data_IF_872316746264
#
_entry.id   IF_872316746264
#
_cell.length_a   1.000
_cell.length_b   1.000
_cell.length_c   1.000
_cell.angle_alpha   90.00
_cell.angle_beta   90.00
_cell.angle_gamma   90.00
#
_symmetry.space_group_name_H-M   'P 1'
#
loop_
_entity.id
_entity.type
_entity.pdbx_description
1 polymer ?
#
# COMPACT_ATOMS: atom_id res chain seq x y z
N UNK A 1 -8.28 -2.33 13.95
CA UNK A 1 -8.96 -1.32 14.21
C UNK A 1 -8.57 -0.17 13.20
N UNK A 2 -7.30 -0.02 12.97
CA UNK A 2 -6.61 1.17 12.07
C UNK A 2 -6.77 0.66 10.32
N UNK A 3 -6.41 -0.66 10.57
CA UNK A 3 -6.69 -0.93 8.92
C UNK A 3 -7.80 -1.09 8.16
N UNK A 4 -9.23 -1.23 9.10
CA UNK A 4 -10.29 -1.57 8.46
C UNK A 4 -10.78 -0.61 7.61
N UNK A 5 -10.27 1.13 7.78
CA UNK A 5 -10.85 2.42 7.71
C UNK A 5 -10.14 2.91 6.53
N UNK A 6 -8.49 2.46 6.34
CA UNK A 6 -7.06 2.92 5.71
C UNK A 6 -7.43 3.37 4.30
N UNK A 7 -8.29 2.49 3.36
CA UNK A 7 -9.00 3.11 1.69
C UNK A 7 -9.56 4.53 2.09
N UNK A 8 -10.63 4.26 2.74
CA UNK A 8 -11.77 5.49 2.92
C UNK A 8 -11.32 6.45 3.35
N UNK A 9 -9.74 6.35 4.31
CA UNK A 9 -9.52 8.34 4.39
C UNK A 9 -8.49 8.42 3.25
N UNK A 10 -8.03 7.75 2.27
CA UNK A 10 -7.59 7.99 1.25
C UNK A 10 -8.94 9.06 -0.02
N UNK A 11 -9.96 8.17 0.04
CA UNK A 11 -11.04 9.36 -0.12
C UNK A 11 -11.71 9.94 0.21
N UNK A 12 -11.74 10.36 1.77
CA UNK A 12 -12.36 10.87 2.38
C UNK A 12 -11.72 12.11 2.54
N UNK A 13 -10.34 11.89 2.87
CA UNK A 13 -9.24 12.90 3.13
C UNK A 13 -9.10 13.79 2.27
N UNK A 14 -8.95 13.19 0.78
CA UNK A 14 -9.10 13.94 -0.70
C UNK A 14 -10.48 14.74 -1.17
N UNK A 15 -11.21 14.08 -0.50
CA UNK A 15 -13.27 14.64 -0.75
C UNK A 15 -13.29 13.63 -2.22
N UNK A 16 -12.97 12.75 -2.78
CA UNK A 16 -13.10 12.40 -4.24
C UNK A 16 -14.38 11.29 -3.59
N UNK A 17 -15.15 11.68 -4.59
CA UNK A 17 -16.75 11.17 -4.56
C UNK A 17 -16.48 10.31 -5.99
N UNK A 18 -16.14 10.56 -7.23
CA UNK A 18 -16.25 9.43 -8.52
C UNK A 18 -16.07 7.70 -8.05
N UNK A 19 -15.42 7.59 -7.03
CA UNK A 19 -15.33 6.09 -6.58
C UNK A 19 -16.74 4.90 -6.17
N UNK A 20 -17.13 3.95 -6.70
CA UNK A 20 -18.64 3.32 -6.20
C UNK A 20 -18.67 3.17 -5.08
N UNK A 21 -17.55 3.02 -3.79
CA UNK A 21 -18.42 2.80 -2.62
C UNK A 21 -17.39 3.12 -1.69
N UNK A 22 -16.76 4.29 -1.81
CA UNK A 22 -15.76 4.96 -0.97
C UNK A 22 -16.17 6.95 -1.08
N UNK A 23 -16.24 7.11 0.52
CA UNK A 23 -17.07 8.62 0.43
C UNK A 23 -17.93 8.67 -0.16
N UNK A 24 -18.72 7.32 0.50
CA UNK A 24 -20.58 7.36 -0.25
C UNK A 24 -21.27 7.49 1.04
N UNK A 25 -21.04 7.93 2.13
CA UNK A 25 -21.84 8.32 3.65
C UNK A 25 -22.37 9.29 3.38
N UNK A 26 -23.61 9.23 4.12
CA UNK A 26 -24.09 11.04 4.30
C UNK A 26 -23.60 12.06 5.21
N UNK A 27 -22.76 12.95 4.43
CA UNK A 27 -22.22 13.93 5.00
C UNK A 27 -22.86 15.52 4.75
N UNK A 28 -23.04 16.67 5.50
CA UNK A 28 -23.52 18.03 4.91
C UNK A 28 -22.30 18.69 4.46
N UNK A 29 -22.34 19.85 3.16
CA UNK A 29 -21.66 20.40 2.85
C UNK A 29 -20.59 20.74 4.26
N UNK A 30 -21.10 21.56 4.80
CA UNK A 30 -20.27 21.86 6.08
C UNK A 30 -19.33 21.12 6.45
N UNK A 31 -19.60 19.28 6.54
CA UNK A 31 -19.02 18.60 7.18
C UNK A 31 -17.87 18.17 6.36
N UNK A 32 -17.82 18.42 5.11
CA UNK A 32 -17.18 18.01 3.98
C UNK A 32 -15.97 18.88 3.75
N UNK A 33 -16.39 20.19 3.89
CA UNK A 33 -15.33 21.73 3.90
C UNK A 33 -14.41 21.20 4.87
N UNK A 34 -15.10 20.80 6.50
CA UNK A 34 -14.34 21.02 7.86
C UNK A 34 -13.58 19.79 7.77
N UNK A 35 -13.84 18.94 7.73
CA UNK A 35 -13.36 17.60 7.38
C UNK A 35 -12.20 16.51 6.50
N UNK A 36 -12.75 17.17 5.58
CA UNK A 36 -11.91 16.98 4.24
C UNK A 36 -10.05 17.64 4.38
N UNK A 37 -9.63 17.02 3.54
CA UNK A 37 -7.93 17.62 3.93
C UNK A 37 -7.81 17.93 2.08
N UNK A 38 -8.38 18.08 1.42
CA UNK A 38 -8.20 18.49 -0.03
C UNK A 38 -7.12 19.28 -0.50
N UNK A 39 -6.76 18.97 -1.56
CA UNK A 39 -5.97 19.56 -2.33
C UNK A 39 -4.00 19.76 -1.84
N UNK A 40 -3.62 20.16 -2.68
CA UNK A 40 -1.75 19.54 -2.38
C UNK A 40 -1.49 20.68 -1.06
N UNK A 41 -1.82 22.09 -0.55
CA UNK A 41 -1.26 22.42 0.91
C UNK A 41 -1.57 21.33 2.08
N UNK A 42 -2.88 20.99 2.28
CA UNK A 42 -2.86 19.59 3.39
C UNK A 42 -2.51 18.16 3.02
N UNK A 43 -1.59 18.07 1.56
CA UNK A 43 -1.03 16.71 1.63
C UNK A 43 -0.10 15.95 2.80
N UNK A 44 1.03 16.84 3.38
CA UNK A 44 1.57 16.74 4.41
C UNK A 44 0.33 16.12 5.08
N UNK A 45 -0.64 16.73 5.83
CA UNK A 45 -0.98 16.54 7.00
C UNK A 45 -1.86 15.39 6.56
N UNK A 46 -2.38 14.66 5.43
CA UNK A 46 -3.39 13.44 4.89
C UNK A 46 -2.22 12.55 5.05
N UNK A 47 -1.29 12.65 4.73
CA UNK A 47 0.28 11.69 4.87
C UNK A 47 0.92 11.50 6.32
N UNK A 48 0.89 12.58 7.43
CA UNK A 48 0.98 12.09 8.68
C UNK A 48 0.20 11.07 8.91
N UNK A 49 -1.08 11.34 8.94
CA UNK A 49 -2.53 10.53 9.43
C UNK A 49 -2.10 9.00 8.65
N UNK A 50 -1.97 8.59 7.11
CA UNK A 50 -1.71 7.76 6.33
C UNK A 50 -0.06 6.89 7.52
N UNK A 51 0.44 7.63 7.85
CA UNK A 51 1.71 7.20 8.48
C UNK A 51 1.54 6.89 9.35
N UNK A 52 1.20 7.61 10.83
CA UNK A 52 0.37 6.93 12.16
C UNK A 52 -0.22 6.08 11.61
N UNK A 53 -1.06 5.83 10.71
CA UNK A 53 -1.96 4.54 10.71
C UNK A 53 -1.35 2.92 10.36
N UNK A 54 -0.32 3.47 9.51
CA UNK A 54 0.44 2.45 8.66
C UNK A 54 1.72 1.62 10.31
N UNK A 55 2.00 2.66 11.16
CA UNK A 55 2.66 2.30 11.96
C UNK A 55 2.36 1.68 13.08
N UNK A 56 0.41 1.24 13.50
CA UNK A 56 0.30 0.82 14.49
C UNK A 56 -0.27 -0.76 12.94
N UNK A 57 0.38 -0.74 12.09
CA UNK A 57 -0.12 -2.46 11.04
C UNK A 57 0.84 -3.63 11.12
N UNK A 58 0.46 -4.77 11.67
CA UNK A 58 0.70 -5.57 11.47
C UNK A 58 1.69 -6.12 9.72
N UNK A 59 2.43 -7.37 9.83
CA UNK A 59 3.25 -7.20 8.32
C UNK A 59 1.86 -7.77 7.33
N UNK A 60 1.28 -9.00 8.09
CA UNK A 60 0.12 -9.46 7.14
C UNK A 60 -1.31 -8.07 7.24
N UNK A 61 -1.53 -7.13 7.98
CA UNK A 61 -2.34 -6.02 7.76
C UNK A 61 -1.77 -5.04 6.44
N UNK A 62 -0.25 -4.80 6.46
CA UNK A 62 0.45 -4.40 5.18
C UNK A 62 0.32 -5.05 4.20
N UNK A 63 0.23 -6.57 4.10
CA UNK A 63 0.02 -6.79 2.92
C UNK A 63 -1.34 -7.45 2.49
N UNK A 64 -2.25 -7.17 3.21
CA UNK A 64 -3.39 -7.07 3.08
C UNK A 64 -3.71 -5.94 2.49
N UNK A 65 -3.71 -5.24 3.09
CA UNK A 65 -4.04 -3.88 2.26
C UNK A 65 -3.33 -3.57 0.86
N UNK A 66 -1.83 -3.37 0.76
CA UNK A 66 -1.44 -3.81 -0.52
C UNK A 66 -1.79 -4.37 -1.17
N UNK A 67 -2.71 -5.47 -1.03
CA UNK A 67 -3.82 -6.37 -2.34
C UNK A 67 -5.17 -5.39 -2.24
N UNK A 68 -5.64 -4.98 -1.20
CA UNK A 68 -6.65 -4.10 -1.10
C UNK A 68 -6.43 -2.80 -1.81
N UNK A 69 -5.50 -2.05 -2.10
CA UNK A 69 -4.93 -1.33 -2.65
C UNK A 69 -5.19 -1.25 -3.88
N UNK A 70 -4.50 -2.25 -4.63
CA UNK A 70 -4.17 -3.10 -5.95
C UNK A 70 -5.84 -3.19 -6.65
N UNK A 71 -6.71 -3.88 -5.88
CA UNK A 71 -7.92 -4.35 -6.18
C UNK A 71 -9.05 -3.04 -5.94
N UNK A 72 -8.83 -2.39 -5.63
CA UNK A 72 -9.90 -1.39 -5.16
C UNK A 72 -9.74 -0.03 -5.66
N UNK A 73 -8.63 0.51 -5.88
CA UNK A 73 -7.84 1.57 -5.92
C UNK A 73 -7.35 1.45 -7.60
N UNK A 74 -5.91 1.07 -7.63
CA UNK A 74 -5.22 0.94 -8.62
C UNK A 74 -5.91 0.39 -10.10
N UNK A 75 -6.66 -0.93 -9.87
CA UNK A 75 -7.74 -1.40 -10.32
C UNK A 75 -8.81 -0.81 -11.49
N UNK A 76 -9.18 0.33 -10.42
CA UNK A 76 -10.25 1.08 -11.48
C UNK A 76 -9.70 1.96 -11.79
N UNK A 77 -8.82 2.44 -12.19
CA UNK A 77 -8.50 3.23 -13.13
C UNK A 77 -7.64 2.61 -14.03
N UNK A 78 -7.05 1.12 -13.84
CA UNK A 78 -6.33 0.81 -15.04
C UNK A 78 -7.95 0.32 -15.63
N UNK A 79 -8.57 -0.52 -15.64
CA UNK A 79 -10.28 -0.71 -16.10
C UNK A 79 -11.28 0.27 -16.71
N UNK A 80 -10.59 1.97 -16.59
CA UNK A 80 -11.23 3.13 -16.97
C UNK A 80 -12.54 3.17 -15.97
N UNK A 81 -12.31 2.40 -14.89
CA UNK A 81 -13.85 2.64 -13.78
C UNK A 81 -14.13 3.85 -13.28
N UNK A 82 -12.70 4.85 -12.86
CA UNK A 82 -12.37 5.62 -12.34
C UNK A 82 -11.96 6.61 -13.58
N UNK A 83 -12.26 8.00 -13.55
CA UNK A 83 -11.70 9.03 -14.30
C UNK A 83 -10.38 9.55 -14.27
N UNK A 84 -8.86 9.29 -14.95
CA UNK A 84 -7.92 9.82 -14.81
C UNK A 84 -7.88 11.43 -15.15
N UNK A 85 -9.13 11.91 -14.62
CA UNK A 85 -8.95 13.84 -14.49
C UNK A 85 -7.97 14.23 -13.34
N UNK A 86 -8.44 15.65 -12.91
CA UNK A 86 -7.13 16.09 -11.95
C UNK A 86 -7.49 15.90 -10.82
N UNK A 87 -8.68 15.56 -9.80
CA UNK A 87 -8.52 14.90 -8.59
C UNK A 87 -8.80 13.23 -8.75
N UNK A 88 -8.80 12.49 -9.97
CA UNK A 88 -8.40 11.53 -9.92
C UNK A 88 -6.53 11.37 -10.25
N UNK A 89 -6.38 11.98 -10.92
CA UNK A 89 -4.50 11.87 -11.03
C UNK A 89 -3.95 11.95 -9.22
N UNK A 90 -5.09 13.35 -8.72
CA UNK A 90 -4.45 13.19 -7.12
C UNK A 90 -4.59 12.04 -6.32
N UNK A 91 -5.68 11.37 -6.46
CA UNK A 91 -5.72 10.19 -5.43
C UNK A 91 -4.76 9.18 -6.23
N UNK A 92 -4.33 8.90 -7.58
CA UNK A 92 -3.66 8.56 -7.88
C UNK A 92 -2.33 8.17 -8.12
N UNK A 93 -1.75 9.65 -7.61
CA UNK A 93 -0.26 9.99 -7.59
C UNK A 93 -0.18 10.02 -5.67
N UNK A 94 -1.19 10.22 -4.92
CA UNK A 94 -1.29 9.66 -3.67
C UNK A 94 -1.01 8.13 -3.11
N UNK A 95 -1.92 7.70 -4.07
CA UNK A 95 -1.60 6.02 -3.58
C UNK A 95 -0.51 5.51 -4.17
N UNK A 96 0.49 5.87 -5.14
CA UNK A 96 1.74 5.48 -5.11
C UNK A 96 2.34 5.55 -4.55
N UNK A 97 2.10 6.84 -3.91
CA UNK A 97 3.39 7.49 -2.69
C UNK A 97 3.08 7.29 -1.35
N UNK A 98 2.14 6.54 -1.38
CA UNK A 98 1.28 5.46 0.57
C UNK A 98 2.31 4.12 0.14
N UNK A 99 2.09 3.55 -1.18
CA UNK A 99 2.49 2.73 -1.06
C UNK A 99 3.75 2.37 -1.34
N UNK A 100 4.80 3.45 -1.36
CA UNK A 100 6.52 3.96 -1.41
C UNK A 100 6.64 4.22 -0.08
N UNK A 101 6.10 3.87 0.80
CA UNK A 101 6.02 4.36 2.21
C UNK A 101 6.69 3.88 2.91
N UNK A 102 8.24 3.95 3.96
CA UNK A 102 9.28 2.62 4.74
C UNK A 102 7.87 2.30 5.57
N UNK A 103 6.82 2.81 6.09
CA UNK A 103 5.89 1.80 7.05
C UNK A 103 5.20 0.79 6.09
N UNK A 104 5.04 0.97 4.65
CA UNK A 104 4.65 -0.38 4.06
C UNK A 104 5.53 -1.64 3.90
N UNK A 105 6.83 -1.16 3.96
CA UNK A 105 7.60 -2.15 3.31
C UNK A 105 7.71 -3.53 4.57
N UNK A 106 7.55 -4.29 4.01
CA UNK A 106 7.63 -5.88 5.05
C UNK A 106 8.55 -5.95 5.55
N UNK A 107 8.58 -6.11 6.87
CA UNK A 107 10.03 -6.29 7.70
C UNK A 107 10.99 -7.55 7.66
N UNK A 108 9.69 -8.26 7.34
CA UNK A 108 10.20 -9.86 7.05
C UNK A 108 11.09 -9.75 5.27
N UNK A 109 10.91 -8.81 4.96
CA UNK A 109 12.10 -9.30 3.26
C UNK A 109 13.02 -8.18 3.52
N UNK A 110 13.48 -7.70 4.61
CA UNK A 110 14.31 -6.57 4.88
C UNK A 110 15.79 -7.36 5.29
N UNK A 111 15.29 -8.21 5.64
CA UNK A 111 16.42 -8.97 6.81
C UNK A 111 17.15 -10.00 5.85
N UNK A 112 18.39 -9.92 4.99
CA UNK A 112 19.21 -11.28 4.87
C UNK A 112 18.98 -12.47 5.30
N UNK A 113 18.82 -13.69 4.96
CA UNK A 113 19.25 -14.68 5.86
C UNK A 113 20.70 -14.53 6.55
N UNK A 114 21.07 -14.45 6.65
CA UNK A 114 22.63 -13.81 7.05
C UNK A 114 23.37 -13.37 8.17
N UNK A 115 22.49 -13.31 9.26
CA UNK A 115 22.75 -11.63 10.24
C UNK A 115 22.27 -12.64 11.71
N UNK A 116 23.76 -13.91 11.56
CA UNK A 116 24.03 -14.65 12.68
C UNK A 116 25.31 -14.25 13.30
N UNK A 117 26.10 -13.18 13.23
CA UNK A 117 27.06 -13.35 14.22
C UNK A 117 27.58 -14.45 15.18
N UNK A 118 28.68 -15.19 14.43
CA UNK A 118 29.06 -16.10 15.10
C UNK A 118 29.44 -16.15 16.51
N UNK A 119 28.99 -16.15 17.43
CA UNK A 119 29.20 -16.29 18.76
C UNK A 119 28.89 -17.78 18.95
N UNK A 120 29.87 -17.99 19.67
CA UNK A 120 30.06 -19.64 19.66
C UNK A 120 29.36 -19.66 21.31
N UNK A 121 28.42 -20.00 21.09
CA UNK A 121 27.86 -20.89 22.37
C UNK A 121 27.24 -22.47 22.88
N UNK A 122 28.10 -23.23 23.15
CA UNK A 122 27.66 -24.77 23.17
C UNK A 122 26.36 -24.97 23.49
N UNK A 123 26.17 -26.09 23.21
CA UNK A 123 24.75 -26.73 23.64
C UNK A 123 23.69 -26.30 24.10
N UNK A 124 22.74 -25.94 23.63
CA UNK A 124 20.98 -26.09 24.01
C UNK A 124 20.18 -26.19 22.87
N UNK A 125 19.99 -27.52 22.95
CA UNK A 125 18.29 -28.16 22.35
C UNK A 125 18.02 -28.13 20.85
N UNK A 126 18.56 -29.21 20.44
CA UNK A 126 17.93 -29.84 19.12
C UNK A 126 16.09 -29.16 18.62
N UNK A 127 15.61 -28.99 19.82
CA UNK A 127 14.48 -28.68 19.39
C UNK A 127 14.32 -26.93 19.67
N UNK A 128 15.01 -26.78 19.83
CA UNK A 128 15.51 -24.42 19.23
C UNK A 128 15.62 -24.80 17.99
N UNK A 129 16.67 -25.40 17.65
CA UNK A 129 17.10 -25.51 16.27
C UNK A 129 15.51 -26.11 15.05
N UNK A 130 14.89 -26.79 15.56
CA UNK A 130 14.13 -27.63 14.99
C UNK A 130 12.96 -25.93 14.47
N UNK A 131 12.57 -25.80 15.58
CA UNK A 131 11.51 -24.60 15.66
C UNK A 131 12.23 -23.01 14.89
N UNK A 132 13.06 -23.23 14.86
CA UNK A 132 14.17 -22.01 13.91
C UNK A 132 14.28 -22.78 12.51
N UNK A 133 14.36 -23.51 12.10
CA UNK A 133 14.14 -24.04 10.63
C UNK A 133 12.75 -24.24 10.39
N UNK A 134 11.83 -24.25 10.92
CA UNK A 134 10.17 -24.44 10.95
C UNK A 134 9.72 -22.71 10.68
N UNK A 135 10.17 -21.95 11.45
CA UNK A 135 10.12 -20.40 11.32
C UNK A 135 10.53 -20.00 9.57
N UNK A 136 11.27 -20.42 9.68
CA UNK A 136 12.30 -20.27 8.65
C UNK A 136 11.67 -20.56 7.17
N UNK A 137 11.02 -22.26 7.28
CA UNK A 137 10.55 -22.56 6.26
C UNK A 137 9.01 -22.04 6.33
N UNK A 138 8.60 -21.46 7.65
CA UNK A 138 7.05 -20.63 7.26
C UNK A 138 7.13 -19.58 6.61
N UNK A 139 8.31 -19.01 7.11
CA UNK A 139 8.59 -17.39 5.97
C UNK A 139 9.05 -17.56 4.81
N UNK A 140 9.90 -18.28 4.51
CA UNK A 140 9.83 -18.76 2.84
C UNK A 140 8.43 -18.89 2.40
N UNK A 141 7.68 -19.54 2.62
CA UNK A 141 6.77 -20.05 2.23
C UNK A 141 5.59 -18.62 1.92
N UNK A 142 5.47 -18.13 3.13
CA UNK A 142 4.67 -16.50 3.32
C UNK A 142 5.22 -15.83 1.52
N UNK A 143 6.65 -15.70 2.04
CA UNK A 143 7.31 -14.72 0.58
C UNK A 143 7.04 -15.15 -0.62
N UNK A 144 6.89 -16.71 -0.71
CA UNK A 144 6.72 -17.04 -2.24
C UNK A 144 5.43 -16.58 -2.17
N UNK A 145 4.32 -16.74 -1.55
CA UNK A 145 2.58 -16.51 -1.65
C UNK A 145 2.96 -15.10 -2.07
N UNK A 146 3.36 -14.32 -1.43
CA UNK A 146 3.21 -12.88 -1.57
C UNK A 146 4.03 -12.58 -3.11
N UNK A 147 4.96 -13.40 -3.56
CA UNK A 147 5.57 -12.62 -4.57
C UNK A 147 4.49 -13.63 -5.73
N UNK A 148 4.02 -14.51 -5.72
CA UNK A 148 3.12 -14.86 -6.83
C UNK A 148 1.67 -14.43 -6.62
N UNK A 149 1.37 -13.88 -5.67
CA UNK A 149 -0.31 -12.57 -5.52
C UNK A 149 1.02 -11.13 -6.31
N UNK A 150 1.84 -11.30 -5.88
CA UNK A 150 2.34 -9.70 -6.41
C UNK A 150 2.18 -9.89 -8.07
N UNK A 151 3.03 -10.92 -8.39
CA UNK A 151 3.15 -11.20 -10.00
C UNK A 151 2.01 -11.10 -10.60
N UNK A 152 0.53 -12.18 -10.35
CA UNK A 152 -0.28 -12.81 -10.51
C UNK A 152 -1.39 -11.48 -10.98
N UNK A 153 -1.30 -10.78 -9.63
CA UNK A 153 -1.95 -9.68 -9.15
C UNK A 153 -1.76 -8.17 -9.90
N UNK A 154 -0.47 -7.53 -9.39
CA UNK A 154 -0.62 -6.41 -9.09
C UNK A 154 0.54 -6.15 -10.25
N UNK A 155 1.17 -7.20 -10.97
CA UNK A 155 2.00 -6.68 -12.27
C UNK A 155 1.07 -6.33 -13.27
N UNK A 156 0.02 -6.97 -13.87
CA UNK A 156 -0.59 -6.53 -14.71
C UNK A 156 -1.71 -5.15 -14.82
N UNK A 157 -1.87 -4.65 -13.46
CA UNK A 157 -2.35 -3.40 -13.46
C UNK A 157 -1.39 -2.48 -13.23
N UNK A 158 -0.07 -2.48 -12.77
CA UNK A 158 0.69 -1.69 -13.32
C UNK A 158 1.50 -1.64 -14.85
N UNK A 159 1.09 -2.54 -15.33
CA UNK A 159 1.70 -2.34 -16.66
C UNK A 159 0.70 -1.61 -17.37
N UNK A 160 -0.87 -2.35 -17.30
CA UNK A 160 -1.97 -1.02 -17.55
C UNK A 160 -2.03 0.13 -17.19
N UNK A 161 -1.83 0.72 -15.87
CA UNK A 161 -1.54 2.05 -15.60
C UNK A 161 -0.24 2.75 -15.95
N UNK A 162 0.98 2.28 -16.24
CA UNK A 162 2.06 2.48 -17.02
C UNK A 162 1.38 3.35 -18.12
N UNK A 163 0.95 2.31 -18.77
CA UNK A 163 0.36 2.41 -20.77
C UNK A 163 -0.77 3.47 -20.78
N UNK A 164 -1.29 3.51 -19.73
CA UNK A 164 -2.34 4.62 -19.45
C UNK A 164 -1.62 5.89 -19.42
N UNK A 165 -0.66 6.43 -18.34
CA UNK A 165 -0.14 7.27 -17.72
C UNK A 165 0.87 7.96 -19.49
N UNK A 166 1.54 7.45 -19.65
CA UNK A 166 2.00 7.09 -20.86
C UNK A 166 1.71 8.18 -21.90
N UNK A 167 0.41 7.29 -22.13
CA UNK A 167 -0.68 7.75 -23.55
C UNK A 167 -0.94 9.39 -22.99
N UNK A 168 -1.35 9.70 -21.40
CA UNK A 168 -1.97 10.76 -21.74
C UNK A 168 -0.97 11.33 -20.91
N UNK A 169 0.34 11.51 -21.04
CA UNK A 169 1.60 12.13 -20.65
C UNK A 169 1.87 12.73 -19.23
N UNK A 170 0.34 11.99 -18.28
CA UNK A 170 0.68 12.09 -17.03
C UNK A 170 1.61 12.35 -15.96
N UNK A 171 1.53 13.68 -15.22
CA UNK A 171 3.13 14.33 -14.39
C UNK A 171 2.98 12.61 -13.30
N UNK A 172 2.19 11.59 -13.11
CA UNK A 172 1.43 10.61 -12.13
C UNK A 172 2.64 9.20 -12.78
N UNK A 173 2.92 9.28 -14.24
CA UNK A 173 4.07 8.70 -14.56
C UNK A 173 5.14 8.69 -13.26
N UNK A 174 5.98 9.97 -12.94
CA UNK A 174 7.05 9.85 -12.37
C UNK A 174 6.44 9.13 -10.76
N UNK A 175 5.08 9.07 -10.42
CA UNK A 175 5.12 8.75 -9.09
C UNK A 175 5.01 6.74 -8.87
N UNK A 176 4.26 6.46 -9.92
CA UNK A 176 4.43 4.96 -10.28
C UNK A 176 5.67 4.46 -10.33
N UNK A 177 6.55 5.38 -11.22
CA UNK A 177 8.46 5.23 -11.58
C UNK A 177 8.91 4.86 -10.13
N UNK A 178 8.72 5.73 -9.47
CA UNK A 178 9.23 5.90 -7.77
C UNK A 178 8.58 4.84 -7.26
N UNK A 179 7.54 4.54 -7.35
CA UNK A 179 6.76 3.15 -6.63
C UNK A 179 7.76 1.72 -7.36
N UNK A 180 8.14 1.68 -8.34
CA UNK A 180 8.76 0.66 -8.75
C UNK A 180 10.13 0.36 -8.71
N UNK A 181 10.89 1.35 -7.74
CA UNK A 181 12.34 1.51 -7.41
C UNK A 181 12.33 0.86 -6.05
#
# INVERSE_FOLDING_TARGET
MFSQHFIECIFHFNSYDNHKSYNKFPQSERERLRFSLKGARNREKRFRIYRFLLEHFTDAQRFNITIKINQTVLACFADDELPLDADGADILSETFRILSMKEMKLQAISRPPGGVAAEVVEEENMATMAQAVMQAAQKKVVSQVQKKVFIENVVPVIITLKRLLEQKRSPVLRDLMAYLQ
#
